data_IF_051791296404
#
_entry.id   IF_051791296404
#
_cell.length_a   1.000
_cell.length_b   1.000
_cell.length_c   1.000
_cell.angle_alpha   90.00
_cell.angle_beta   90.00
_cell.angle_gamma   90.00
#
_symmetry.space_group_name_H-M   'P 1'
#
loop_
_entity.id
_entity.type
_entity.pdbx_description
1 polymer ?
#
# COMPACT_ATOMS: atom_id res chain seq x y z
N UNK A 1 -13.69 3.92 3.89
CA UNK A 1 -12.44 3.25 3.06
C UNK A 1 -10.87 3.41 4.52
N UNK A 2 -10.32 2.19 4.93
CA UNK A 2 -9.54 1.65 6.01
C UNK A 2 -8.64 2.96 5.94
N UNK A 3 -8.63 4.16 6.54
CA UNK A 3 -7.53 5.08 6.83
C UNK A 3 -6.96 4.70 8.65
N UNK A 4 -5.61 3.87 8.74
CA UNK A 4 -5.40 3.65 9.80
C UNK A 4 -4.22 4.70 10.30
N UNK A 5 -4.06 5.41 9.68
CA UNK A 5 -3.03 6.64 10.37
C UNK A 5 -4.12 7.94 10.56
N UNK A 6 -4.37 8.48 11.59
CA UNK A 6 -4.76 9.46 11.82
C UNK A 6 -4.19 10.81 12.37
N UNK A 7 -3.34 10.64 12.49
CA UNK A 7 -2.32 12.39 12.66
C UNK A 7 -1.43 11.93 12.21
N UNK A 8 -0.87 13.61 12.38
CA UNK A 8 0.85 14.00 11.90
C UNK A 8 1.29 14.81 13.14
N UNK A 9 2.01 14.93 13.83
CA UNK A 9 2.70 15.86 14.44
C UNK A 9 4.18 17.25 13.87
N UNK A 10 3.93 16.55 12.20
CA UNK A 10 4.87 17.40 11.41
C UNK A 10 4.39 17.64 10.24
N UNK A 11 4.32 19.19 9.64
CA UNK A 11 3.97 19.39 8.29
C UNK A 11 4.99 18.99 7.03
N UNK A 12 5.99 18.91 7.53
CA UNK A 12 6.79 17.94 6.47
C UNK A 12 6.71 16.53 6.09
N UNK A 13 6.41 15.79 7.12
CA UNK A 13 5.79 14.61 7.34
C UNK A 13 4.69 14.28 6.47
N UNK A 14 3.31 14.84 6.98
CA UNK A 14 2.72 14.87 6.58
C UNK A 14 2.49 15.00 5.09
N UNK A 15 3.44 16.28 4.71
CA UNK A 15 3.47 16.62 2.82
C UNK A 15 4.12 15.29 1.94
N UNK A 16 5.19 14.96 2.99
CA UNK A 16 5.55 14.11 2.35
C UNK A 16 5.00 12.73 2.25
N UNK A 17 4.07 12.05 3.11
CA UNK A 17 3.08 11.11 3.29
C UNK A 17 2.24 11.67 2.02
N UNK A 18 1.39 12.48 1.91
CA UNK A 18 0.11 12.72 1.38
C UNK A 18 0.88 13.35 -0.42
N UNK A 19 1.37 13.66 -0.63
CA UNK A 19 2.26 13.83 -1.90
C UNK A 19 2.76 13.45 -2.27
N UNK A 20 4.19 12.56 -1.44
CA UNK A 20 5.42 12.32 -1.90
C UNK A 20 6.04 13.48 -2.25
N UNK A 21 5.93 14.22 -1.76
CA UNK A 21 6.81 15.73 -2.00
C UNK A 21 7.09 16.24 -0.57
N UNK A 22 8.45 16.73 -0.71
CA UNK A 22 9.09 17.36 0.69
C UNK A 22 9.92 18.11 0.15
N UNK A 23 10.36 19.31 0.46
CA UNK A 23 11.67 20.30 0.08
C UNK A 23 12.55 20.16 -0.23
N UNK A 24 12.94 18.58 0.44
CA UNK A 24 14.53 18.20 0.10
C UNK A 24 14.66 16.74 -0.09
N UNK A 25 13.24 16.34 -1.04
CA UNK A 25 13.24 14.46 -1.51
C UNK A 25 13.87 14.25 -2.63
N UNK A 26 14.78 13.94 -2.42
CA UNK A 26 16.22 12.69 -3.44
C UNK A 26 16.68 11.45 -2.09
N UNK A 27 16.18 11.40 -1.19
CA UNK A 27 17.18 10.07 0.09
C UNK A 27 16.36 9.14 -0.68
N UNK A 28 17.49 8.33 -0.01
CA UNK A 28 16.97 6.81 0.45
C UNK A 28 16.35 6.80 1.46
N UNK A 29 16.25 7.48 2.77
CA UNK A 29 15.44 8.09 3.57
C UNK A 29 13.94 8.25 3.33
N UNK A 30 13.70 9.12 2.43
CA UNK A 30 12.46 9.30 2.37
C UNK A 30 11.80 8.67 1.82
N UNK A 31 12.28 7.82 1.07
CA UNK A 31 11.53 5.95 0.22
C UNK A 31 11.12 5.36 1.35
N UNK A 32 12.16 5.10 2.65
CA UNK A 32 12.20 4.24 3.65
C UNK A 32 10.49 5.18 4.70
N UNK A 33 10.94 5.97 4.86
CA UNK A 33 9.76 6.49 5.89
C UNK A 33 8.22 6.53 5.00
N UNK A 34 8.10 6.80 3.99
CA UNK A 34 7.11 6.57 3.23
C UNK A 34 6.79 4.95 3.13
N UNK A 35 7.60 4.44 2.81
CA UNK A 35 7.36 2.50 3.02
C UNK A 35 6.63 2.16 4.12
N UNK A 36 7.44 2.61 5.02
CA UNK A 36 6.79 2.94 6.55
C UNK A 36 5.67 2.97 6.73
N UNK A 37 5.22 4.15 6.49
CA UNK A 37 4.22 4.92 6.46
C UNK A 37 2.82 4.12 5.97
N UNK A 38 3.20 3.93 4.39
CA UNK A 38 2.28 2.83 3.87
C UNK A 38 1.85 1.50 4.57
N UNK A 39 3.07 1.03 4.95
CA UNK A 39 3.22 -0.36 5.80
C UNK A 39 1.81 -0.18 7.18
N UNK A 40 2.35 1.20 7.43
CA UNK A 40 1.86 0.91 8.92
C UNK A 40 0.38 1.25 8.99
N UNK A 41 -0.20 1.95 7.56
CA UNK A 41 -1.52 2.18 6.86
C UNK A 41 -2.32 0.97 6.62
N UNK A 42 -1.45 0.28 6.37
CA UNK A 42 -2.16 -1.27 5.72
C UNK A 42 -2.22 -2.39 6.57
N UNK A 43 -1.67 -2.07 7.96
CA UNK A 43 -1.79 -3.33 9.00
C UNK A 43 -3.11 -3.83 9.60
N UNK A 44 -3.51 -4.82 9.42
CA UNK A 44 -4.81 -4.79 10.32
C UNK A 44 -4.96 -4.36 11.73
N UNK A 45 -6.13 -3.65 11.83
CA UNK A 45 -5.95 -2.69 13.57
C UNK A 45 -5.73 -4.07 14.78
N UNK A 46 -6.08 -5.21 14.42
CA UNK A 46 -5.69 -6.70 15.85
C UNK A 46 -4.14 -7.04 15.13
N UNK A 47 -3.87 -7.24 14.22
CA UNK A 47 -2.49 -7.39 14.12
C UNK A 47 -1.23 -6.95 14.54
N UNK A 48 -0.51 -7.15 15.28
CA UNK A 48 0.76 -6.68 16.42
C UNK A 48 1.74 -6.12 14.92
N UNK A 49 2.42 -5.32 15.36
CA UNK A 49 3.70 -4.87 14.42
C UNK A 49 4.14 -5.59 14.45
N UNK A 50 5.23 -5.97 13.07
CA UNK A 50 5.77 -7.12 12.48
C UNK A 50 7.34 -6.84 13.70
N UNK A 51 7.88 -7.70 14.01
CA UNK A 51 8.82 -8.01 14.45
C UNK A 51 10.06 -7.91 13.87
N UNK A 52 9.51 -8.02 12.60
CA UNK A 52 10.86 -7.57 12.01
C UNK A 52 11.25 -5.98 11.39
N UNK A 53 9.97 -5.50 11.80
CA UNK A 53 9.80 -3.61 11.81
C UNK A 53 10.80 -3.49 13.21
N UNK A 54 11.22 -4.06 13.82
CA UNK A 54 11.93 -3.85 15.12
C UNK A 54 11.50 -2.58 15.85
N UNK A 55 10.07 -2.58 16.44
CA UNK A 55 9.28 -1.51 16.97
C UNK A 55 10.11 -1.31 18.66
N UNK A 56 10.57 -0.38 18.51
CA UNK A 56 11.08 -0.04 20.15
C UNK A 56 9.58 0.49 20.67
N UNK A 57 9.44 -0.15 21.75
CA UNK A 57 8.47 0.43 22.79
C UNK A 57 9.00 1.65 23.60
N UNK A 58 8.74 2.77 23.69
CA UNK A 58 8.87 4.19 24.74
C UNK A 58 8.80 3.56 26.24
N UNK A 59 9.79 4.04 26.69
CA UNK A 59 9.96 3.64 27.83
C UNK A 59 8.98 4.26 28.55
N UNK A 60 7.98 3.39 29.40
CA UNK A 60 6.95 4.56 29.97
C UNK A 60 5.75 4.61 29.65
N UNK A 61 5.95 4.09 28.09
CA UNK A 61 4.27 4.18 27.39
C UNK A 61 4.09 3.27 26.04
N UNK A 62 3.30 2.34 27.09
CA UNK A 62 2.51 1.02 26.01
C UNK A 62 2.48 0.97 24.82
N UNK A 63 1.86 2.19 24.18
CA UNK A 63 1.11 2.66 23.22
C UNK A 63 2.10 3.20 22.33
N UNK A 64 3.15 3.61 22.59
CA UNK A 64 4.03 4.48 21.71
C UNK A 64 5.17 3.33 21.62
N UNK A 65 5.64 3.45 19.98
CA UNK A 65 6.18 2.90 19.32
C UNK A 65 7.18 3.97 18.73
N UNK A 66 8.33 3.13 18.35
CA UNK A 66 9.40 3.64 17.54
C UNK A 66 10.17 2.50 16.43
N UNK A 67 10.30 3.17 15.06
CA UNK A 67 10.83 2.75 14.02
C UNK A 67 11.87 2.79 13.25
N UNK A 68 13.16 2.51 13.74
CA UNK A 68 14.13 2.90 12.94
C UNK A 68 14.16 2.90 11.31
N UNK A 69 14.48 4.37 10.37
CA UNK A 69 14.48 4.20 9.05
C UNK A 69 16.02 4.41 8.66
N UNK A 70 16.75 5.29 9.73
CA UNK A 70 18.15 5.14 9.26
C UNK A 70 19.30 5.44 10.13
N UNK A 71 20.62 5.57 10.23
CA UNK A 71 21.22 5.82 11.52
C UNK A 71 21.38 6.86 12.32
N UNK A 72 20.43 7.41 12.25
CA UNK A 72 20.31 8.73 12.81
C UNK A 72 18.89 9.24 12.55
N UNK A 73 17.94 8.74 12.04
CA UNK A 73 16.26 9.21 11.74
C UNK A 73 15.43 8.09 12.69
N UNK A 74 14.80 8.14 13.13
CA UNK A 74 13.24 7.42 13.89
C UNK A 74 11.86 8.00 13.17
N UNK A 75 10.93 7.13 13.25
CA UNK A 75 9.68 7.33 13.20
C UNK A 75 8.98 6.93 14.27
N UNK A 76 8.59 7.58 15.12
CA UNK A 76 8.03 7.52 16.00
C UNK A 76 6.16 7.36 15.64
N UNK A 77 5.53 6.88 17.00
CA UNK A 77 4.06 6.93 16.84
C UNK A 77 3.28 6.47 18.27
N UNK A 78 2.08 6.59 18.34
CA UNK A 78 1.38 6.19 18.86
C UNK A 78 0.35 5.23 18.54
N UNK A 79 0.12 3.68 18.75
CA UNK A 79 -0.98 2.80 18.02
C UNK A 79 -1.94 2.35 19.39
N UNK A 80 -3.32 2.60 19.15
CA UNK A 80 -4.16 2.50 19.95
C UNK A 80 -5.26 1.43 19.34
N UNK A 81 -5.99 0.62 19.89
CA UNK A 81 -6.96 -0.19 18.99
C UNK A 81 -6.64 -0.65 17.44
N UNK A 82 -5.54 -0.77 17.58
CA UNK A 82 -5.11 -0.80 15.90
C UNK A 82 -4.87 0.84 15.08
N UNK A 83 -4.71 1.73 15.53
CA UNK A 83 -5.19 3.13 14.80
C UNK A 83 -3.75 3.71 15.23
N UNK A 84 -3.03 3.98 14.36
CA UNK A 84 -1.58 4.87 14.86
C UNK A 84 -2.27 6.42 14.36
N UNK A 85 -1.27 7.17 15.34
CA UNK A 85 -1.70 8.44 15.70
C UNK A 85 -0.68 9.10 15.90
N UNK A 86 -0.35 10.21 16.14
CA UNK A 86 1.13 11.47 16.03
C UNK A 86 2.07 10.83 15.63
N UNK A 87 2.17 10.39 14.45
CA UNK A 87 3.20 10.17 13.44
C UNK A 87 4.38 11.16 13.41
N UNK A 88 5.44 11.23 13.96
CA UNK A 88 6.12 11.96 13.64
C UNK A 88 7.92 11.72 13.23
N UNK A 89 9.47 12.25 13.31
CA UNK A 89 10.23 12.07 12.71
C UNK A 89 10.74 12.58 13.99
N UNK A 90 12.01 11.78 14.81
CA UNK A 90 13.14 11.77 15.52
C UNK A 90 14.59 12.37 15.18
N UNK A 91 14.78 13.21 15.01
CA UNK A 91 16.17 13.36 14.62
C UNK A 91 16.89 13.47 16.45
N UNK A 92 18.63 13.20 16.31
CA UNK A 92 19.39 13.37 17.01
C UNK A 92 19.55 14.70 17.54
N UNK A 93 19.26 15.90 16.00
CA UNK A 93 19.52 17.41 16.33
C UNK A 93 18.13 18.11 16.70
N UNK A 94 17.48 17.70 16.64
CA UNK A 94 15.40 18.34 16.71
C UNK A 94 14.40 17.72 16.83
N UNK A 95 13.84 18.17 18.00
CA UNK A 95 12.28 17.96 18.78
C UNK A 95 11.72 19.52 18.54
N UNK A 96 11.14 19.72 17.85
CA UNK A 96 10.10 20.97 17.93
C UNK A 96 8.81 20.27 18.12
N UNK A 97 7.67 20.29 18.37
CA UNK A 97 6.59 19.50 18.34
C UNK A 97 5.94 20.93 17.33
N UNK A 98 5.32 20.53 15.92
CA UNK A 98 4.26 20.85 15.62
C UNK A 98 2.45 21.06 15.49
N UNK A 99 2.41 21.80 14.46
CA UNK A 99 0.87 21.76 15.04
C UNK A 99 0.16 19.99 14.61
N UNK A 100 -0.09 19.32 15.00
CA UNK A 100 -1.04 18.05 14.56
C UNK A 100 -2.18 18.44 13.40
N UNK A 101 -1.79 17.41 12.29
CA UNK A 101 -2.62 17.58 11.15
C UNK A 101 -2.98 16.17 11.31
N UNK A 102 -4.51 16.33 10.64
CA UNK A 102 -5.19 14.78 10.07
C UNK A 102 -4.92 14.23 9.25
N UNK A 103 -4.41 13.04 8.88
CA UNK A 103 -4.37 12.60 7.58
C UNK A 103 -4.94 12.78 6.44
N UNK A 104 -4.67 12.69 5.25
CA UNK A 104 -5.54 12.95 3.69
C UNK A 104 -5.98 12.09 3.92
N UNK A 105 -7.61 12.34 3.40
CA UNK A 105 -8.65 11.50 2.98
C UNK A 105 -8.24 10.70 1.84
N UNK A 106 -7.62 11.44 0.81
CA UNK A 106 -6.59 10.78 -0.21
C UNK A 106 -5.11 11.20 -0.69
N UNK A 107 -4.70 10.29 -0.79
CA UNK A 107 -2.79 10.51 -1.13
C UNK A 107 -3.20 11.00 -2.51
N UNK A 108 -2.28 11.98 -2.90
CA UNK A 108 -1.96 12.21 -4.35
C UNK A 108 -0.62 11.68 -5.21
N UNK A 109 -0.12 10.62 -4.52
CA UNK A 109 0.94 9.77 -4.40
C UNK A 109 0.19 8.38 -4.93
N UNK A 110 1.19 7.40 -5.35
CA UNK A 110 0.66 6.01 -5.08
C UNK A 110 1.48 5.19 -4.13
N UNK A 111 0.31 4.65 -2.96
CA UNK A 111 1.21 3.91 -1.72
C UNK A 111 2.65 3.24 -2.57
N UNK A 112 3.29 2.98 -1.69
CA UNK A 112 4.31 1.66 -2.23
C UNK A 112 3.83 0.81 -2.59
N UNK A 113 4.05 -0.09 -3.10
CA UNK A 113 3.90 -1.43 -4.01
C UNK A 113 4.80 -2.24 -3.34
N UNK A 114 4.00 -3.92 -2.76
CA UNK A 114 4.35 -4.38 -1.80
C UNK A 114 5.37 -4.94 -2.12
N UNK A 115 6.20 -5.41 -2.95
CA UNK A 115 7.18 -5.72 -3.78
C UNK A 115 8.43 -5.20 -3.22
N UNK A 116 8.19 -3.77 -3.41
CA UNK A 116 9.15 -2.53 -2.97
C UNK A 116 9.18 -2.75 -0.96
N UNK A 117 7.89 -2.84 -0.40
CA UNK A 117 7.99 -2.44 1.07
C UNK A 117 8.97 -4.15 1.26
N UNK A 118 8.83 -5.38 0.65
CA UNK A 118 9.08 -6.33 0.87
C UNK A 118 11.00 -6.17 0.87
N UNK A 119 11.19 -5.57 -0.25
CA UNK A 119 12.81 -5.65 -0.60
C UNK A 119 13.47 -4.40 0.29
N UNK A 120 12.83 -3.58 0.46
CA UNK A 120 13.11 -2.42 1.58
C UNK A 120 12.84 -2.40 3.08
N UNK A 121 12.50 -3.39 3.35
CA UNK A 121 12.19 -3.32 4.59
C UNK A 121 12.50 -4.95 5.50
N UNK A 122 11.73 -5.53 4.56
CA UNK A 122 12.05 -7.25 4.99
C UNK A 122 12.91 -7.71 5.46
N UNK A 123 13.91 -7.67 3.44
CA UNK A 123 14.98 -8.53 3.48
C UNK A 123 16.27 -7.83 4.00
N UNK A 124 16.09 -6.49 4.10
CA UNK A 124 17.16 -6.11 5.05
C UNK A 124 17.11 -6.16 6.65
N UNK A 125 16.31 -6.51 7.60
CA UNK A 125 15.76 -6.41 8.84
C UNK A 125 16.28 -8.06 8.77
N UNK A 126 16.27 -8.59 8.12
CA UNK A 126 16.64 -10.51 8.25
C UNK A 126 17.71 -10.78 7.73
N UNK A 127 17.81 -10.10 7.08
CA UNK A 127 19.26 -10.45 6.10
C UNK A 127 19.02 -11.57 5.10
N UNK A 128 17.85 -11.76 4.88
CA UNK A 128 17.77 -12.77 3.98
C UNK A 128 18.45 -12.31 2.08
N UNK A 129 19.00 -13.54 1.12
CA UNK A 129 18.92 -12.50 -0.10
C UNK A 129 17.75 -13.04 -1.13
N UNK A 130 17.67 -12.08 -1.70
CA UNK A 130 16.53 -12.82 -2.21
C UNK A 130 16.70 -13.71 -3.18
N UNK A 131 17.79 -14.08 -3.56
CA UNK A 131 17.65 -15.78 -4.01
C UNK A 131 17.04 -16.68 -2.50
N UNK A 132 17.30 -16.98 -1.57
CA UNK A 132 16.78 -17.29 -0.09
C UNK A 132 15.39 -16.99 -0.09
N UNK A 133 15.04 -15.94 -0.35
CA UNK A 133 13.73 -15.44 -0.22
C UNK A 133 12.83 -16.32 -1.01
N UNK A 134 13.26 -16.16 -2.30
CA UNK A 134 12.38 -16.77 -3.60
C UNK A 134 12.09 -18.29 -3.37
N UNK A 135 13.16 -18.52 -2.36
CA UNK A 135 12.60 -20.65 -2.31
C UNK A 135 12.26 -20.63 -1.40
N UNK A 136 12.01 -19.72 0.02
CA UNK A 136 11.16 -19.49 1.23
C UNK A 136 9.77 -19.43 0.40
N UNK A 137 9.54 -18.30 -0.63
CA UNK A 137 8.22 -18.04 -0.93
C UNK A 137 8.11 -19.14 -2.15
N UNK A 138 8.50 -20.28 -2.68
CA UNK A 138 8.33 -21.22 -3.79
C UNK A 138 8.34 -20.88 -4.83
N UNK A 139 8.85 -19.74 -5.13
CA UNK A 139 8.75 -18.60 -7.04
C UNK A 139 10.01 -18.51 -7.00
N UNK A 140 9.97 -18.68 -8.55
CA UNK A 140 11.35 -18.41 -9.12
C UNK A 140 11.74 -17.36 -8.93
N UNK A 141 12.98 -16.81 -8.93
CA UNK A 141 13.60 -15.35 -9.32
C UNK A 141 13.25 -14.74 -10.10
N UNK A 142 13.20 -14.81 -11.23
CA UNK A 142 12.40 -13.96 -12.62
C UNK A 142 11.29 -13.79 -11.15
N UNK A 143 9.97 -14.44 -11.02
CA UNK A 143 9.17 -14.15 -10.46
C UNK A 143 9.18 -13.04 -9.39
N UNK A 144 10.39 -13.52 -8.61
CA UNK A 144 10.40 -12.53 -7.48
C UNK A 144 10.81 -11.35 -7.53
N UNK A 145 11.72 -10.90 -8.62
CA UNK A 145 12.37 -9.80 -9.21
C UNK A 145 10.55 -9.22 -9.95
N UNK A 146 9.71 -9.79 -10.85
CA UNK A 146 8.79 -9.39 -11.21
C UNK A 146 8.12 -8.36 -9.94
N UNK A 147 8.05 -9.11 -9.06
CA UNK A 147 7.19 -8.91 -7.40
C UNK A 147 7.90 -7.65 -6.99
N UNK A 148 9.07 -7.32 -6.72
CA UNK A 148 9.59 -6.31 -6.94
C UNK A 148 9.22 -5.08 -7.19
N UNK A 149 9.20 -5.51 -8.70
CA UNK A 149 8.58 -4.18 -10.07
C UNK A 149 7.39 -4.21 -10.13
N UNK A 150 6.76 -4.86 -9.60
CA UNK A 150 5.16 -4.66 -9.51
C UNK A 150 4.16 -5.69 -10.43
N UNK A 151 5.52 -6.15 -11.03
CA UNK A 151 4.61 -7.35 -12.35
C UNK A 151 3.84 -8.36 -11.60
N UNK A 152 4.23 -8.97 -10.49
CA UNK A 152 3.64 -9.52 -9.74
C UNK A 152 3.08 -9.24 -8.72
N UNK A 153 1.39 -9.24 -8.26
CA UNK A 153 0.98 -8.81 -7.46
C UNK A 153 0.70 -9.74 -5.97
N UNK A 154 1.09 -9.02 -5.04
CA UNK A 154 0.89 -9.58 -3.24
C UNK A 154 -0.38 -10.03 -3.61
N UNK A 155 -1.01 -11.19 -3.86
CA UNK A 155 -2.51 -11.97 -3.63
C UNK A 155 -2.55 -13.47 -4.20
N UNK A 156 -3.26 -14.30 -3.67
CA UNK A 156 -3.81 -15.45 -3.30
C UNK A 156 -2.55 -15.97 -2.98
N UNK A 157 -1.82 -17.22 -3.55
CA UNK A 157 -1.03 -18.35 -3.03
C UNK A 157 0.43 -17.24 -2.33
N UNK A 158 0.85 -16.19 -3.22
CA UNK A 158 1.92 -15.64 -3.14
C UNK A 158 2.03 -14.60 -1.79
N UNK A 159 0.34 -13.84 -1.62
CA UNK A 159 -0.05 -13.55 -0.45
C UNK A 159 0.53 -14.51 0.83
N UNK A 160 -0.08 -15.77 0.58
CA UNK A 160 -0.10 -16.71 1.65
C UNK A 160 1.27 -17.14 2.19
N UNK A 161 2.31 -16.90 1.13
CA UNK A 161 3.62 -17.32 1.21
C UNK A 161 4.57 -16.20 2.10
N UNK A 162 4.34 -15.05 1.15
CA UNK A 162 4.72 -14.37 2.24
C UNK A 162 4.18 -13.75 3.96
N UNK A 163 2.66 -14.16 4.06
CA UNK A 163 2.04 -14.07 5.47
C UNK A 163 3.35 -15.09 6.28
N UNK A 164 3.40 -16.37 5.96
CA UNK A 164 3.83 -17.54 6.29
C UNK A 164 5.72 -16.74 6.46
N UNK A 165 6.26 -16.54 5.60
CA UNK A 165 7.99 -15.48 5.74
C UNK A 165 7.70 -14.30 6.15
N UNK A 166 6.96 -13.65 6.77
CA UNK A 166 7.64 -12.35 7.34
C UNK A 166 6.66 -12.42 8.40
N UNK A 167 5.88 -13.83 9.18
CA UNK A 167 4.89 -13.64 10.39
C UNK A 167 3.92 -12.29 10.60
N UNK A 168 3.44 -12.10 9.50
CA UNK A 168 2.15 -11.32 8.84
C UNK A 168 0.69 -11.87 8.53
N UNK A 169 -0.03 -11.24 8.40
CA UNK A 169 -1.35 -11.88 8.06
C UNK A 169 -1.06 -11.76 6.13
N UNK A 170 -1.97 -12.94 5.48
CA UNK A 170 -2.49 -12.61 3.98
C UNK A 170 -3.25 -11.61 4.17
N UNK A 171 -4.12 -11.03 5.09
CA UNK A 171 -4.97 -9.47 4.51
C UNK A 171 -3.65 -8.67 4.43
N UNK A 172 -3.13 -8.40 5.59
CA UNK A 172 -1.75 -7.22 5.38
C UNK A 172 -1.45 -7.29 4.19
N UNK A 173 -0.72 -8.30 3.37
CA UNK A 173 0.06 -8.09 1.97
C UNK A 173 -1.54 -7.96 0.89
N UNK A 174 -2.58 -8.16 1.35
CA UNK A 174 -3.60 -7.73 0.12
C UNK A 174 -3.92 -6.72 0.26
N UNK A 175 -3.76 -5.91 1.70
CA UNK A 175 -4.26 -4.54 1.79
C UNK A 175 -3.38 -3.58 1.03
N UNK A 176 -1.81 -3.99 1.21
CA UNK A 176 -0.73 -2.84 0.75
C UNK A 176 -1.26 -2.92 -1.06
N UNK A 177 -1.60 -4.35 -1.38
CA UNK A 177 -1.47 -4.48 -2.60
C UNK A 177 -3.00 -3.69 -3.32
N UNK A 178 -4.11 -3.52 -2.48
CA UNK A 178 -5.60 -3.01 -2.91
C UNK A 178 -4.85 -1.05 -2.96
N UNK A 179 -4.39 -0.91 -1.85
CA UNK A 179 -4.02 0.46 -1.30
C UNK A 179 -3.18 0.79 -2.49
N UNK A 180 -2.36 0.21 -3.39
CA UNK A 180 -1.49 0.34 -4.32
C UNK A 180 -2.57 0.29 -5.62
N UNK A 181 -3.25 0.00 -5.62
CA UNK A 181 -4.25 -0.28 -6.97
C UNK A 181 -5.23 0.71 -6.81
N UNK A 182 -6.26 0.68 -6.22
CA UNK A 182 -7.13 1.53 -5.66
C UNK A 182 -6.78 3.07 -6.04
N UNK A 183 -5.63 3.87 -5.50
CA UNK A 183 -5.11 5.26 -5.80
C UNK A 183 -4.97 5.08 -7.26
N UNK A 184 -6.33 6.39 -7.60
CA UNK A 184 -6.23 6.85 -8.72
C UNK A 184 -4.92 7.21 -9.52
N UNK A 185 -5.11 6.76 -10.70
CA UNK A 185 -3.87 7.14 -11.40
C UNK A 185 -4.49 8.68 -11.53
N UNK A 186 -3.89 10.01 -11.84
CA UNK A 186 -4.35 11.24 -12.22
C UNK A 186 -5.45 10.88 -13.53
N UNK A 187 -5.38 9.72 -14.07
CA UNK A 187 -6.41 9.19 -15.43
C UNK A 187 -7.35 8.49 -14.84
N UNK A 188 -8.46 8.52 -14.72
CA UNK A 188 -9.92 8.61 -15.39
C UNK A 188 -10.97 8.29 -14.08
N UNK A 189 -11.66 9.02 -13.60
CA UNK A 189 -12.98 9.11 -13.28
C UNK A 189 -13.64 8.41 -14.21
N UNK A 190 -14.23 7.23 -13.92
CA UNK A 190 -15.24 6.15 -14.42
C UNK A 190 -16.26 6.85 -14.02
N UNK A 191 -16.63 7.72 -14.92
CA UNK A 191 -18.33 8.14 -14.77
C UNK A 191 -18.90 6.80 -14.90
N UNK A 192 -19.29 6.49 -13.08
CA UNK A 192 -20.39 5.22 -13.33
C UNK A 192 -21.38 6.08 -13.86
N UNK A 193 -22.18 4.91 -14.55
CA UNK A 193 -23.58 5.47 -15.32
C UNK A 193 -24.54 4.55 -13.55
N UNK A 194 -25.30 6.00 -13.65
CA UNK A 194 -26.26 5.80 -12.52
C UNK A 194 -27.09 4.71 -12.18
N UNK A 195 -27.90 3.78 -11.44
CA UNK A 195 -28.11 2.57 -11.11
C UNK A 195 -29.55 3.05 -11.63
N UNK A 196 -30.01 4.38 -11.57
CA UNK A 196 -31.39 4.96 -12.30
C UNK A 196 -31.67 4.62 -14.17
N UNK A 197 -30.08 5.04 -14.79
CA UNK A 197 -30.33 4.82 -16.27
C UNK A 197 -30.42 3.38 -16.47
N UNK A 198 -29.95 2.30 -15.45
CA UNK A 198 -29.78 1.23 -15.88
C UNK A 198 -31.76 0.77 -15.81
N UNK A 199 -32.07 1.00 -14.44
CA UNK A 199 -33.54 0.47 -14.55
C UNK A 199 -34.45 1.27 -15.38
N UNK A 200 -34.29 2.08 -15.87
CA UNK A 200 -35.25 2.27 -17.44
C UNK A 200 -34.82 1.75 -18.36
N UNK A 201 -33.97 1.20 -18.60
CA UNK A 201 -33.47 0.05 -19.87
C UNK A 201 -33.92 -1.28 -19.64
N UNK A 202 -34.17 -1.68 -18.28
CA UNK A 202 -35.19 -2.92 -17.80
C UNK A 202 -36.21 -2.78 -17.93
N UNK A 203 -36.88 -1.94 -18.03
CA UNK A 203 -38.45 -1.27 -17.61
C UNK A 203 -38.82 -0.96 -19.34
N UNK A 204 -38.37 -0.53 -20.04
CA UNK A 204 -38.52 -0.79 -21.29
C UNK A 204 -39.37 -1.40 -22.47
N UNK A 205 -40.64 -1.16 -22.82
CA UNK A 205 -41.65 -1.95 -23.34
C UNK A 205 -40.91 -2.63 -24.29
N UNK A 206 -41.16 -3.65 -24.83
CA UNK A 206 -40.40 -4.97 -25.74
C UNK A 206 -40.55 -4.04 -27.18
N UNK A 207 -41.57 -3.23 -27.90
CA UNK A 207 -41.37 -2.68 -29.11
C UNK A 207 -40.15 -2.09 -29.18
N UNK A 208 -39.53 -1.09 -27.73
CA UNK A 208 -38.19 -0.11 -28.12
C UNK A 208 -37.02 -1.26 -28.16
N UNK A 209 -36.69 -2.37 -28.04
CA UNK A 209 -35.48 -3.14 -27.65
C UNK A 209 -34.82 -3.19 -29.41
N UNK A 210 -34.45 -1.88 -29.95
CA UNK A 210 -33.82 -2.25 -30.92
C UNK A 210 -32.68 -2.82 -31.26
N UNK A 211 -33.34 -4.62 -31.68
CA UNK A 211 -32.09 -5.63 -32.26
C UNK A 211 -30.83 -4.56 -33.35
N UNK A 212 -29.83 -4.44 -32.33
CA UNK A 212 -28.50 -4.65 -32.80
C UNK A 212 -28.42 -5.91 -33.91
N UNK A 213 -27.96 -5.45 -35.10
CA UNK A 213 -27.87 -6.81 -35.99
C UNK A 213 -26.03 -6.80 -35.72
N UNK A 214 -26.14 -8.36 -35.07
CA UNK A 214 -24.45 -8.57 -34.89
C UNK A 214 -24.80 -8.99 -36.87
N UNK A 215 -23.58 -8.33 -37.29
CA UNK A 215 -22.88 -8.66 -38.66
C UNK A 215 -22.99 -10.35 -38.70
N UNK A 216 -23.10 -10.78 -39.55
CA UNK A 216 -23.12 -12.35 -40.45
C UNK A 216 -21.72 -12.62 -40.25
N UNK A 217 -21.44 -13.62 -40.12
CA UNK A 217 -19.99 -13.61 -40.39
C UNK A 217 -19.75 -14.06 -41.71
N UNK A 218 -18.89 -13.26 -42.19
CA UNK A 218 -18.41 -13.37 -43.39
C UNK A 218 -17.62 -14.95 -43.69
N UNK A 219 -18.22 -15.97 -44.83
CA UNK A 219 -18.18 -16.90 -44.81
C UNK A 219 -16.50 -17.00 -45.68
N UNK A 220 -15.85 -18.00 -45.28
CA UNK A 220 -14.26 -18.43 -45.32
C UNK A 220 -14.33 -19.09 -46.95
N UNK A 221 -13.88 -18.34 -48.28
CA UNK A 221 -13.84 -18.92 -49.74
C UNK A 221 -12.45 -19.85 -49.39
N UNK A 222 -13.08 -21.02 -49.68
CA UNK A 222 -11.65 -22.20 -49.52
C UNK A 222 -11.48 -21.80 -51.19
N UNK A 223 -10.23 -22.40 -51.58
CA UNK A 223 -9.52 -21.77 -53.05
C UNK A 223 -9.20 -23.79 -52.84
N UNK A 224 -9.27 -24.18 -54.23
CA UNK A 224 -8.55 -25.12 -54.75
C UNK A 224 -7.43 -25.01 -54.60
#
# INVERSE_FOLDING_TARGET
>A
MAEMIASFSHAGLWSLYATGRAATLQTEEDRRCVAILDLLAALPPDEALPDWLNPACVLGEAEHYCVTVSNGLRLAFSRQDGQVSQVRLISSAFERPGMTRVAPDYLERRPTQPGAIFRMLFLPATGLSPAHAARHLGVSHSSLNKFFGGDRRAVGDLALSLAELTGTSTVFWTRLQNAHDITPHRRSVVRGVPLSAIQTSIEAPPSLRRGRRIPARVPMAATA
#
